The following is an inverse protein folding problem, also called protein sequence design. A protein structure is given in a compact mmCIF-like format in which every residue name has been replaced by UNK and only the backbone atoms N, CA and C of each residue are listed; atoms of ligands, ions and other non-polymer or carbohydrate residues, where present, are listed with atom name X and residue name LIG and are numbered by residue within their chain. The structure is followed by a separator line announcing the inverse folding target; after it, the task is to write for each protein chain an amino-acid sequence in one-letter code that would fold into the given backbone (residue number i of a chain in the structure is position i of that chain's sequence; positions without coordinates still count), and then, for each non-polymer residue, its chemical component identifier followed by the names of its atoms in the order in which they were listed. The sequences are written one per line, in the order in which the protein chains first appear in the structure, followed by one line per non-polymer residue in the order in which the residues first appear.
data_IF_494195684287
#
_entry.id   IF_494195684287
#
_cell.length_a   1.000
_cell.length_b   1.000
_cell.length_c   1.000
_cell.angle_alpha   90.00
_cell.angle_beta   90.00
_cell.angle_gamma   90.00
#
_symmetry.space_group_name_H-M   'P 1'
#
loop_
_entity.id
_entity.type
_entity.pdbx_description
1 polymer ?
#
# COMPACT_ATOMS: atom_id res chain seq x y z
N UNK A 1 6.68 -7.99 9.82
CA UNK A 1 7.08 -6.66 8.75
C UNK A 1 8.27 -6.80 8.19
N UNK A 2 8.06 -5.67 7.13
CA UNK A 2 9.95 -5.88 6.70
C UNK A 2 11.20 -5.41 7.36
N UNK A 3 10.92 -4.97 8.32
CA UNK A 3 11.89 -4.67 9.34
C UNK A 3 12.28 -6.06 10.29
N UNK A 4 11.55 -6.96 10.33
CA UNK A 4 11.94 -8.46 10.89
C UNK A 4 12.57 -9.25 9.84
N UNK A 5 12.00 -9.20 8.54
CA UNK A 5 12.26 -9.84 7.43
C UNK A 5 13.66 -9.32 6.65
N UNK A 6 13.91 -8.22 6.84
CA UNK A 6 15.25 -7.24 6.39
C UNK A 6 16.23 -7.24 7.72
N UNK A 7 15.89 -7.70 8.84
CA UNK A 7 16.68 -7.50 10.13
C UNK A 7 17.31 -6.46 10.05
N UNK A 8 16.92 -4.89 9.67
CA UNK A 8 17.49 -3.63 9.12
C UNK A 8 16.22 -2.55 9.82
N UNK A 9 16.73 -1.61 10.62
CA UNK A 9 15.56 -0.29 10.72
C UNK A 9 15.58 -0.27 9.14
N UNK A 10 14.17 0.22 9.61
CA UNK A 10 13.38 0.77 8.23
C UNK A 10 12.45 2.42 8.27
N UNK A 11 12.56 2.73 8.00
CA UNK A 11 11.32 4.04 7.29
C UNK A 11 10.80 3.79 6.45
N UNK A 12 9.59 5.22 6.76
CA UNK A 12 8.41 4.70 5.87
C UNK A 12 9.10 6.26 4.42
N UNK A 13 8.83 6.46 3.26
CA UNK A 13 9.17 7.54 2.22
C UNK A 13 7.68 7.40 1.75
N UNK A 14 8.12 8.68 0.87
CA UNK A 14 6.50 8.70 -0.03
C UNK A 14 7.02 9.27 -1.34
N UNK A 15 6.49 8.51 -2.40
CA UNK A 15 6.70 8.92 -4.04
C UNK A 15 6.23 10.23 -4.54
N UNK A 16 5.31 10.27 -3.94
CA UNK A 16 4.66 11.81 -3.96
C UNK A 16 3.47 12.08 -2.77
N UNK A 17 2.84 13.51 -2.50
CA UNK A 17 1.51 13.97 -2.05
C UNK A 17 2.08 13.69 -0.45
N UNK A 18 2.93 13.27 -0.19
CA UNK A 18 3.08 13.02 1.56
C UNK A 18 4.72 13.32 1.97
N UNK A 19 5.11 13.58 3.31
CA UNK A 19 6.23 13.77 3.87
C UNK A 19 6.49 12.54 4.91
N UNK A 20 8.00 12.05 4.89
CA UNK A 20 8.98 12.48 4.43
C UNK A 20 9.10 11.72 2.73
N UNK A 21 9.75 12.69 1.79
CA UNK A 21 9.85 11.97 0.74
C UNK A 21 10.87 10.87 0.47
N UNK A 22 10.85 9.96 -0.52
CA UNK A 22 11.81 8.89 -0.49
C UNK A 22 13.14 9.00 -0.18
N UNK A 23 13.71 10.45 -0.97
CA UNK A 23 14.97 10.69 -0.84
C UNK A 23 15.40 12.03 0.20
N UNK A 24 14.48 12.10 1.12
CA UNK A 24 14.92 12.66 2.37
C UNK A 24 14.65 11.39 3.51
N UNK A 25 13.84 10.56 3.38
CA UNK A 25 14.33 9.08 3.95
C UNK A 25 15.48 8.65 3.91
N UNK A 26 16.17 8.30 2.70
CA UNK A 26 17.32 7.98 2.45
C UNK A 26 18.64 9.22 3.07
N UNK A 27 18.49 10.29 2.44
CA UNK A 27 19.54 11.47 3.34
C UNK A 27 19.38 11.17 4.74
N UNK A 28 18.31 10.94 5.47
CA UNK A 28 18.33 11.08 7.49
C UNK A 28 18.82 9.61 7.79
N UNK A 29 18.75 8.55 6.68
CA UNK A 29 19.49 7.53 7.18
C UNK A 29 20.71 7.58 6.67
N UNK A 30 21.20 8.35 5.52
CA UNK A 30 22.85 8.36 5.44
C UNK A 30 23.01 9.55 6.85
N UNK A 31 22.69 10.24 7.02
CA UNK A 31 23.07 11.44 8.03
C UNK A 31 23.38 10.79 9.31
N UNK A 32 22.38 9.55 9.93
CA UNK A 32 22.64 8.65 10.42
C UNK A 32 23.48 7.06 10.88
N UNK A 33 24.35 7.78 9.88
CA UNK A 33 25.93 6.92 9.73
C UNK A 33 25.49 5.40 9.01
N UNK A 34 24.18 4.76 8.20
CA UNK A 34 23.69 4.38 7.02
C UNK A 34 24.12 3.95 6.27
N UNK A 35 25.96 3.48 5.72
CA UNK A 35 26.52 3.32 4.76
C UNK A 35 25.63 2.45 3.40
N UNK A 36 25.03 1.67 3.46
CA UNK A 36 24.19 0.55 2.76
C UNK A 36 22.41 0.97 3.16
N UNK A 37 21.59 1.51 2.26
CA UNK A 37 20.17 2.52 2.18
C UNK A 37 19.64 1.64 0.74
N UNK A 38 18.65 0.48 0.98
CA UNK A 38 18.09 -0.22 0.09
C UNK A 38 16.43 0.30 -0.02
N UNK A 39 15.71 0.87 -1.01
CA UNK A 39 14.32 0.93 -1.36
C UNK A 39 13.62 -0.40 -1.46
N UNK A 40 12.83 -0.75 -1.12
CA UNK A 40 11.66 -1.68 -1.15
C UNK A 40 10.12 -1.00 -1.97
N UNK A 41 10.03 -1.10 -2.68
CA UNK A 41 8.84 -0.32 -3.33
C UNK A 41 7.65 -0.96 -3.02
N UNK A 42 7.05 -0.20 -2.56
CA UNK A 42 5.19 -0.80 -2.71
C UNK A 42 4.46 0.27 -3.45
N UNK A 43 4.91 -0.64 -4.94
CA UNK A 43 4.14 -0.46 -5.74
C UNK A 43 3.70 -1.45 -6.72
N UNK A 44 2.33 -1.52 -7.69
CA UNK A 44 2.14 -2.16 -8.26
C UNK A 44 2.46 -2.79 -9.83
N UNK A 45 3.08 -1.76 -10.45
CA UNK A 45 3.88 -1.66 -11.95
C UNK A 45 4.79 -1.11 -11.66
N UNK A 46 5.39 -1.42 -12.67
CA UNK A 46 6.62 0.36 -13.36
C UNK A 46 5.64 1.18 -13.75
N UNK A 47 6.39 2.32 -13.76
CA UNK A 47 6.00 3.20 -14.27
C UNK A 47 6.50 4.67 -13.72
N UNK A 48 5.82 5.80 -13.89
CA UNK A 48 6.53 7.42 -13.50
C UNK A 48 7.04 6.93 -12.13
N UNK A 49 6.30 7.15 -11.07
CA UNK A 49 6.47 6.62 -9.64
C UNK A 49 7.91 5.45 -9.65
N UNK A 50 7.56 4.26 -10.21
CA UNK A 50 8.84 3.64 -9.66
C UNK A 50 10.20 4.28 -10.38
N UNK A 51 9.99 4.12 -11.45
CA UNK A 51 11.20 5.08 -12.59
C UNK A 51 11.51 6.53 -11.50
N UNK A 52 11.01 7.26 -10.86
CA UNK A 52 11.69 8.48 -10.06
C UNK A 52 12.45 7.77 -8.70
N UNK A 53 12.46 6.75 -8.33
CA UNK A 53 13.00 5.87 -7.14
C UNK A 53 14.30 5.30 -7.40
N UNK A 54 14.42 5.81 -9.09
CA UNK A 54 16.16 5.32 -9.61
C UNK A 54 17.35 6.75 -9.01
N UNK A 55 16.69 7.75 -8.51
CA UNK A 55 17.36 8.47 -8.37
C UNK A 55 17.55 9.29 -7.36
N UNK A 56 17.29 8.14 -6.10
CA UNK A 56 16.51 8.88 -4.92
C UNK A 56 18.21 8.61 -4.00
N UNK A 57 18.89 8.47 -4.62
CA UNK A 57 20.18 8.43 -3.74
C UNK A 57 20.62 6.95 -2.94
N UNK A 58 19.57 5.93 -3.19
CA UNK A 58 19.50 4.88 -2.46
C UNK A 58 20.48 3.45 -3.43
N UNK A 59 21.14 3.06 -2.82
CA UNK A 59 22.10 1.57 -3.29
C UNK A 59 21.76 0.70 -4.65
N UNK A 60 19.98 0.79 -3.99
CA UNK A 60 19.30 -0.17 -5.03
C UNK A 60 17.80 0.21 -4.60
N UNK A 61 16.58 -0.35 -6.08
CA UNK A 61 15.65 -0.23 -5.87
C UNK A 61 15.05 -1.26 -6.22
N UNK A 62 14.23 -2.22 -5.05
CA UNK A 62 13.30 -3.44 -5.17
C UNK A 62 12.46 -3.18 -6.62
N UNK A 63 12.06 -4.09 -7.46
CA UNK A 63 11.32 -4.49 -8.55
C UNK A 63 9.70 -3.88 -7.50
N UNK A 64 8.97 -3.42 -8.54
CA UNK A 64 7.36 -3.11 -7.78
C UNK A 64 7.11 -4.95 -7.60
N UNK A 65 5.71 -4.79 -7.29
CA UNK A 65 4.95 -6.37 -6.43
C UNK A 65 4.66 -6.92 -7.46
N UNK A 66 3.99 -6.25 -8.32
CA UNK A 66 3.62 -6.67 -10.14
C UNK A 66 2.57 -7.47 -9.67
N UNK A 67 2.76 -8.47 -10.25
CA UNK A 67 1.89 -9.74 -10.13
C UNK A 67 1.75 -10.72 -9.39
N UNK A 68 2.26 -10.51 -8.03
CA UNK A 68 3.09 -11.87 -7.68
C UNK A 68 1.54 -12.29 -7.14
N UNK A 69 1.47 -13.72 -6.82
CA UNK A 69 0.05 -14.80 -6.79
C UNK A 69 -0.43 -13.69 -5.34
N UNK A 70 0.39 -13.84 -4.25
CA UNK A 70 -0.08 -13.18 -3.40
C UNK A 70 -1.40 -11.93 -3.29
N UNK A 71 -0.32 -11.23 -4.29
CA UNK A 71 -1.23 -9.50 -4.49
C UNK A 71 -2.33 -9.79 -5.40
N UNK A 72 -2.56 -11.02 -6.30
CA UNK A 72 -3.51 -11.58 -7.01
C UNK A 72 -4.57 -12.17 -6.28
N UNK A 73 -4.24 -12.62 -5.13
CA UNK A 73 -4.90 -13.66 -4.31
C UNK A 73 -5.95 -12.69 -3.72
N UNK A 74 -5.22 -11.41 -2.81
CA UNK A 74 -5.62 -10.42 -1.87
C UNK A 74 -6.75 -9.38 -3.02
N UNK A 75 -6.35 -9.53 -3.68
CA UNK A 75 -7.31 -8.61 -4.81
C UNK A 75 -8.74 -9.26 -5.20
N UNK A 76 -8.47 -10.60 -5.81
CA UNK A 76 -9.71 -11.45 -5.59
C UNK A 76 -10.64 -11.38 -4.98
N UNK A 77 -10.09 -11.84 -3.15
CA UNK A 77 -10.28 -11.92 -2.29
C UNK A 77 -11.65 -10.18 -1.71
N UNK A 78 -11.00 -9.56 -2.07
CA UNK A 78 -11.26 -7.88 -1.82
C UNK A 78 -12.37 -7.94 -2.66
N UNK A 79 -12.48 -7.90 -3.69
CA UNK A 79 -13.59 -7.87 -4.78
C UNK A 79 -14.28 -8.96 -4.38
N UNK A 80 -14.73 -10.28 -3.88
CA UNK A 80 -15.83 -10.58 -3.30
C UNK A 80 -15.93 -10.17 -2.09
N UNK A 81 -15.76 -9.93 -1.00
CA UNK A 81 -15.82 -8.96 -0.29
C UNK A 81 -16.58 -7.70 -0.08
N UNK A 82 -16.20 -7.09 -1.28
CA UNK A 82 -16.83 -5.90 -1.87
C UNK A 82 -18.65 -6.38 -2.29
N UNK A 83 -18.36 -7.51 -2.69
CA UNK A 83 -19.74 -7.90 -3.65
C UNK A 83 -20.46 -8.22 -2.57
N UNK A 84 -20.44 -9.15 -1.08
CA UNK A 84 -20.95 -9.25 -0.01
C UNK A 84 -21.87 -8.33 0.31
N UNK A 85 -20.44 -7.20 0.48
CA UNK A 85 -21.14 -6.43 1.80
C UNK A 85 -21.92 -5.93 0.50
N UNK A 86 -21.98 -4.81 -0.43
CA UNK A 86 -23.20 -4.44 -1.48
C UNK A 86 -24.12 -5.45 -1.60
N UNK A 87 -24.02 -6.32 -1.77
CA UNK A 87 -25.48 -7.35 -1.56
C UNK A 87 -26.31 -7.24 0.17
N UNK A 88 -25.52 -7.45 0.96
CA UNK A 88 -25.76 -7.32 2.08
C UNK A 88 -26.78 -5.83 2.57
N UNK A 89 -25.93 -4.90 1.95
CA UNK A 89 -26.38 -3.39 2.00
C UNK A 89 -27.64 -3.27 0.84
N UNK A 90 -28.01 -3.84 -0.06
CA UNK A 90 -29.17 -3.93 -0.92
C UNK A 90 -30.42 -4.59 0.06
N UNK A 91 -30.16 -5.61 0.72
CA UNK A 91 -31.11 -6.71 1.33
C UNK A 91 -31.35 -5.78 2.70
N UNK A 92 -30.52 -4.72 3.50
CA UNK A 92 -31.10 -3.70 4.36
C UNK A 92 -31.51 -2.76 4.52
N UNK A 93 -31.54 -2.65 3.13
CA UNK A 93 -32.41 -0.90 2.88
C UNK A 93 -33.68 -1.29 2.15
N UNK A 94 -34.36 -2.31 2.00
CA UNK A 94 -35.41 -2.71 1.06
C UNK A 94 -35.84 -2.97 2.47
N UNK A 95 -35.31 -3.95 3.27
CA UNK A 95 -35.99 -4.44 4.77
C UNK A 95 -36.35 -3.46 5.82
N UNK A 96 -35.91 -2.24 5.95
CA UNK A 96 -36.04 -1.53 6.09
C UNK A 96 -37.37 -0.54 5.68
N UNK A 97 -37.38 -0.28 4.91
CA UNK A 97 -38.85 0.11 4.10
C UNK A 97 -40.25 -0.46 3.62
N UNK A 98 -39.91 -1.95 3.79
CA UNK A 98 -41.56 -2.64 4.20
C UNK A 98 -41.54 -2.71 5.65
N UNK A 99 -40.71 -2.36 6.64
CA UNK A 99 -41.26 -2.30 7.81
C UNK A 99 -42.52 -1.42 8.38
N UNK A 100 -43.77 -1.68 8.50
CA UNK A 100 -45.02 -1.42 8.47
C UNK A 100 -45.27 -0.30 9.94
N UNK A 101 -44.08 -0.49 11.23
CA UNK A 101 -43.94 -0.01 12.12
C UNK A 101 -43.87 1.38 12.67
N UNK A 102 -43.70 2.26 11.18
CA UNK A 102 -43.79 3.58 11.60
C UNK A 102 -44.62 5.04 11.40
N UNK A 103 -45.60 4.69 11.15
CA UNK A 103 -47.01 5.10 11.60
C UNK A 103 -47.18 5.30 13.10
N UNK A 104 -46.85 6.13 13.48
CA UNK A 104 -47.60 6.93 14.69
C UNK A 104 -47.14 8.67 14.78
#
# INVERSE_FOLDING_TARGET
MLADAARAPVKIGYVATSTPTVAQAVSGLREAGHDRVFVASYLLARGLFHNRLADVGADGVGAPLGVHPAIVDLVVERYHEGVRLLAGSEFNTATEELSPARRR
#
